data_IF_791305823019
#
_entry.id   IF_791305823019
#
_cell.length_a   1.000
_cell.length_b   1.000
_cell.length_c   1.000
_cell.angle_alpha   90.00
_cell.angle_beta   90.00
_cell.angle_gamma   90.00
#
_symmetry.space_group_name_H-M   'P 1'
#
loop_
_entity.id
_entity.type
_entity.pdbx_description
1 polymer ?
#
# COMPACT_ATOMS: atom_id res chain seq x y z
N UNK A 1 -4.49 8.01 9.00
CA UNK A 1 -5.46 7.59 8.36
C UNK A 1 -5.66 8.95 7.99
N UNK A 2 -6.36 9.62 7.10
CA UNK A 2 -7.12 11.09 7.03
C UNK A 2 -8.33 11.23 6.34
N UNK A 3 -8.99 10.45 6.41
CA UNK A 3 -10.50 10.28 6.14
C UNK A 3 -11.37 10.36 7.02
N UNK A 4 -12.44 11.12 6.99
CA UNK A 4 -13.72 11.06 7.92
C UNK A 4 -14.93 10.30 7.33
N UNK A 5 -15.68 9.72 8.47
CA UNK A 5 -16.38 8.67 7.89
C UNK A 5 -18.28 9.55 8.49
N UNK A 6 -19.26 9.24 8.10
CA UNK A 6 -20.05 9.67 8.80
C UNK A 6 -20.53 8.15 9.60
N UNK A 7 -20.63 8.19 10.89
CA UNK A 7 -20.83 7.38 12.00
C UNK A 7 -22.45 6.78 11.62
N UNK A 8 -23.21 7.23 10.96
CA UNK A 8 -24.81 6.45 11.04
C UNK A 8 -24.66 5.90 9.80
N UNK A 9 -23.83 6.21 8.64
CA UNK A 9 -24.14 5.57 7.17
C UNK A 9 -22.95 5.05 6.67
N UNK A 10 -21.47 5.10 7.25
CA UNK A 10 -20.09 4.86 6.78
C UNK A 10 -19.76 5.22 5.63
N UNK A 11 -20.87 6.04 4.98
CA UNK A 11 -20.07 7.12 4.26
C UNK A 11 -18.67 7.58 4.05
N UNK A 12 -17.88 8.05 3.38
CA UNK A 12 -16.91 9.17 3.31
C UNK A 12 -17.33 10.24 3.36
N UNK A 13 -17.31 11.08 3.99
CA UNK A 13 -17.59 12.32 4.36
C UNK A 13 -16.50 13.57 3.90
N UNK A 14 -14.98 13.28 4.26
CA UNK A 14 -13.86 14.01 3.67
C UNK A 14 -13.10 13.48 3.82
N UNK A 15 -11.94 14.27 3.11
CA UNK A 15 -10.43 13.81 3.18
C UNK A 15 -9.90 14.83 3.88
N UNK A 16 -8.94 15.18 4.49
CA UNK A 16 -8.26 15.68 5.78
C UNK A 16 -6.80 15.64 5.50
N UNK A 17 -6.20 17.24 5.93
CA UNK A 17 -4.74 16.83 5.90
C UNK A 17 -3.85 16.43 4.53
N UNK A 18 -4.01 17.69 3.75
CA UNK A 18 -3.58 18.07 2.24
C UNK A 18 -2.00 18.55 2.60
N UNK A 19 -1.58 18.65 3.58
CA UNK A 19 -0.23 19.36 3.72
C UNK A 19 0.89 18.52 2.70
N UNK A 20 0.72 17.18 2.63
CA UNK A 20 1.82 16.62 2.04
C UNK A 20 1.37 15.95 0.51
N UNK A 21 0.05 17.02 0.33
CA UNK A 21 -0.80 16.35 -0.79
C UNK A 21 0.59 17.01 -2.70
N UNK A 22 0.21 15.86 -3.32
CA UNK A 22 1.13 15.94 -4.43
C UNK A 22 0.73 15.42 -5.71
N UNK A 23 0.78 16.06 -6.83
CA UNK A 23 0.38 15.14 -8.09
C UNK A 23 1.32 14.15 -8.74
N UNK A 24 0.56 12.92 -8.38
CA UNK A 24 1.39 11.32 -8.64
C UNK A 24 0.72 10.72 -9.55
N UNK A 25 1.58 9.47 -10.11
CA UNK A 25 0.83 8.51 -10.96
C UNK A 25 -0.14 7.97 -10.05
N UNK A 26 -1.51 8.13 -10.54
CA UNK A 26 -2.50 7.31 -10.28
C UNK A 26 -2.47 5.78 -9.77
N UNK A 27 -2.81 5.54 -8.44
CA UNK A 27 -2.53 4.35 -7.98
C UNK A 27 -1.32 4.26 -6.98
N UNK A 28 -0.40 5.25 -7.03
CA UNK A 28 0.64 5.26 -6.12
C UNK A 28 0.06 5.82 -4.56
N UNK A 29 -0.60 6.56 -4.44
CA UNK A 29 -1.54 7.00 -3.16
C UNK A 29 -2.24 5.43 -2.68
N UNK A 30 -2.68 4.42 -3.44
CA UNK A 30 -3.50 3.41 -2.67
C UNK A 30 -3.02 2.41 -1.66
N UNK A 31 -1.98 2.57 -1.14
CA UNK A 31 -1.27 2.30 -0.24
C UNK A 31 -2.32 2.94 1.40
N UNK A 32 -2.72 4.07 1.60
CA UNK A 32 -3.99 4.17 2.12
C UNK A 32 -5.03 3.37 2.02
N UNK A 33 -5.55 2.68 0.85
CA UNK A 33 -6.92 2.35 0.74
C UNK A 33 -6.41 0.79 1.70
N UNK A 34 -5.18 0.44 1.49
CA UNK A 34 -4.20 -1.16 1.82
C UNK A 34 -4.17 -1.09 3.40
N UNK A 35 -4.05 0.58 3.67
CA UNK A 35 -3.83 0.68 5.37
C UNK A 35 -5.14 0.55 6.41
N UNK A 36 -6.56 0.81 5.45
CA UNK A 36 -7.73 0.73 5.86
C UNK A 36 -8.35 -0.71 6.04
N UNK A 37 -7.70 -1.71 5.22
CA UNK A 37 -8.11 -2.90 4.96
C UNK A 37 -7.14 -3.62 6.15
N UNK A 38 -6.01 -3.27 6.72
CA UNK A 38 -5.50 -3.60 7.56
C UNK A 38 -3.75 -3.34 7.60
N UNK A 39 -2.61 -3.03 8.51
CA UNK A 39 -2.65 -3.72 9.62
C UNK A 39 -1.89 -2.84 10.64
N UNK A 40 -1.52 -3.55 12.21
CA UNK A 40 -0.35 -2.93 12.70
C UNK A 40 -0.07 -3.87 13.64
N UNK A 41 0.73 -3.81 14.26
CA UNK A 41 1.32 -4.85 15.59
C UNK A 41 2.16 -4.43 16.26
N UNK A 42 2.83 -5.16 17.38
CA UNK A 42 2.14 -6.24 18.36
C UNK A 42 1.21 -5.80 18.93
N UNK A 43 0.96 -4.46 19.85
CA UNK A 43 0.13 -3.43 20.05
C UNK A 43 -1.32 -3.09 19.53
N UNK A 44 -1.35 -3.36 18.65
CA UNK A 44 -2.66 -3.05 17.73
C UNK A 44 -2.29 -1.97 16.92
N UNK A 45 -2.94 -1.39 15.64
CA UNK A 45 -4.32 -2.83 15.11
C UNK A 45 -4.13 -3.34 14.11
N UNK A 46 -4.83 -4.21 13.37
CA UNK A 46 -4.47 -5.15 12.83
C UNK A 46 -5.94 -5.62 11.81
N UNK A 47 -5.60 -6.01 10.76
CA UNK A 47 -7.14 -6.75 9.86
C UNK A 47 -6.00 -7.54 8.83
N UNK A 48 -6.50 -8.68 8.53
CA UNK A 48 -5.94 -8.85 7.23
C UNK A 48 -6.13 -10.72 7.15
N UNK A 49 -7.92 -10.76 7.14
CA UNK A 49 -8.01 -12.38 7.02
C UNK A 49 -8.13 -12.43 5.52
N UNK A 50 -9.10 -13.70 5.33
CA UNK A 50 -9.33 -14.23 4.26
C UNK A 50 -10.06 -13.41 3.55
N UNK A 51 -11.06 -12.49 4.12
CA UNK A 51 -11.62 -11.58 3.71
C UNK A 51 -11.27 -10.31 2.89
N UNK A 52 -9.85 -9.98 3.04
CA UNK A 52 -9.22 -9.12 2.51
C UNK A 52 -8.67 -8.87 0.95
N UNK A 53 -8.46 -10.30 0.49
CA UNK A 53 -8.49 -10.61 -1.01
C UNK A 53 -9.87 -10.20 -1.63
N UNK A 54 -11.66 -10.28 -0.81
CA UNK A 54 -12.39 -9.99 -0.76
C UNK A 54 -13.07 -8.45 -1.54
N UNK A 55 -12.56 -7.79 -0.35
CA UNK A 55 -12.28 -6.37 -0.56
C UNK A 55 -11.82 -5.62 -1.14
N UNK A 56 -10.17 -5.96 -1.53
CA UNK A 56 -9.54 -5.29 -3.13
C UNK A 56 -10.16 -5.95 -4.01
N UNK A 57 -11.02 -6.74 -4.13
CA UNK A 57 -11.47 -7.34 -5.31
C UNK A 57 -13.35 -6.28 -5.50
N UNK A 58 -13.69 -6.54 -4.24
CA UNK A 58 -14.68 -5.51 -4.20
C UNK A 58 -14.57 -3.84 -4.19
N UNK A 59 -13.58 -3.16 -4.12
CA UNK A 59 -12.54 -2.02 -4.51
C UNK A 59 -12.27 -2.07 -5.85
N UNK A 60 -11.47 -3.14 -6.53
CA UNK A 60 -11.44 -3.06 -7.95
C UNK A 60 -12.47 -3.23 -8.79
N UNK A 61 -13.29 -3.40 -8.25
CA UNK A 61 -14.46 -3.34 -9.06
C UNK A 61 -15.27 -1.84 -9.19
N UNK A 62 -15.55 -1.63 -7.53
CA UNK A 62 -15.72 -0.13 -8.07
C UNK A 62 -15.31 1.20 -8.55
N UNK A 63 -13.64 0.51 -8.24
CA UNK A 63 -13.37 1.60 -9.18
C UNK A 63 -13.19 1.49 -10.39
N UNK A 64 -13.47 0.02 -11.43
CA UNK A 64 -13.32 0.16 -12.41
C UNK A 64 -14.55 0.94 -13.14
N UNK A 65 -15.51 0.22 -12.45
CA UNK A 65 -16.93 0.69 -12.57
C UNK A 65 -16.91 2.49 -12.81
N UNK A 66 -16.78 2.76 -11.51
CA UNK A 66 -16.52 4.21 -11.61
C UNK A 66 -15.92 5.27 -12.77
N UNK A 67 -14.65 4.88 -13.26
CA UNK A 67 -13.96 5.47 -13.71
C UNK A 67 -14.13 4.65 -15.53
N UNK A 68 -14.93 3.92 -15.45
CA UNK A 68 -14.81 3.08 -17.04
C UNK A 68 -13.67 2.48 -17.28
N UNK A 69 -12.75 2.45 -16.46
CA UNK A 69 -11.30 1.91 -17.32
C UNK A 69 -11.29 0.89 -17.98
N UNK A 70 -10.49 0.88 -19.20
CA UNK A 70 -10.33 -0.28 -19.68
C UNK A 70 -9.25 -1.14 -18.74
N UNK A 71 -9.10 -2.67 -19.22
CA UNK A 71 -8.72 -3.48 -18.22
C UNK A 71 -6.84 -3.55 -18.23
N UNK A 72 -5.91 -2.78 -19.64
CA UNK A 72 -4.86 -2.31 -18.93
C UNK A 72 -4.85 -1.57 -18.16
N UNK A 73 -5.10 -0.41 -18.29
CA UNK A 73 -5.33 1.00 -17.54
C UNK A 73 -5.54 0.40 -15.68
N UNK A 74 -6.21 -0.31 -15.62
CA UNK A 74 -6.45 -1.44 -14.05
C UNK A 74 -5.34 -2.04 -14.11
N UNK A 75 -4.51 -2.74 -14.74
CA UNK A 75 -3.21 -3.59 -14.55
C UNK A 75 -2.18 -2.25 -14.46
N UNK A 76 -2.11 -0.92 -14.94
CA UNK A 76 -0.74 0.04 -14.44
C UNK A 76 -1.24 0.52 -13.20
N UNK A 77 -2.43 0.95 -12.72
CA UNK A 77 -3.08 0.95 -11.32
C UNK A 77 -2.54 0.52 -10.51
N UNK A 78 -2.65 -1.37 -10.90
CA UNK A 78 -2.05 -2.23 -9.89
C UNK A 78 -0.48 -1.80 -9.73
N UNK A 79 0.46 -1.92 -10.93
CA UNK A 79 1.97 -1.43 -10.69
C UNK A 79 2.24 -0.21 -9.96
N UNK A 80 1.60 0.77 -9.83
CA UNK A 80 1.68 2.05 -9.28
C UNK A 80 1.21 1.50 -7.82
N UNK A 81 0.06 0.64 -7.46
CA UNK A 81 -0.11 0.17 -6.19
C UNK A 81 1.03 -0.22 -5.43
N UNK A 82 1.51 -0.91 -6.22
CA UNK A 82 3.09 -1.92 -5.44
C UNK A 82 4.12 -0.58 -5.57
N UNK A 83 3.69 0.07 -6.28
CA UNK A 83 5.13 0.70 -6.20
C UNK A 83 4.98 1.89 -4.88
N UNK A 84 3.90 2.11 -5.00
CA UNK A 84 3.53 3.14 -3.55
C UNK A 84 3.60 2.03 -2.16
N UNK A 85 2.79 0.77 -2.23
CA UNK A 85 3.45 -0.07 -0.87
C UNK A 85 5.25 -0.33 -0.73
N UNK A 86 5.41 -0.17 -1.87
CA UNK A 86 7.35 -0.17 -1.91
C UNK A 86 7.68 0.67 -0.86
N UNK A 87 7.55 1.86 -1.93
CA UNK A 87 8.20 3.24 -1.39
C UNK A 87 7.64 3.62 0.13
N UNK A 88 6.77 3.21 0.56
CA UNK A 88 5.95 3.33 1.91
C UNK A 88 6.61 2.81 2.99
N UNK A 89 6.73 1.16 2.52
CA UNK A 89 7.00 0.35 3.95
C UNK A 89 8.58 -0.44 3.82
N UNK A 90 9.09 -0.04 2.23
CA UNK A 90 10.45 -0.56 2.38
C UNK A 90 11.38 0.43 2.18
N UNK A 91 10.90 1.66 2.79
CA UNK A 91 12.29 2.60 2.78
C UNK A 91 11.81 3.61 4.04
N UNK A 92 12.67 3.85 4.97
CA UNK A 92 12.47 4.90 6.05
C UNK A 92 13.63 6.05 5.89
N UNK A 93 13.36 7.21 6.55
CA UNK A 93 14.10 8.43 6.54
C UNK A 93 14.93 8.69 7.78
N UNK A 94 16.23 8.21 7.11
CA UNK A 94 17.16 8.27 8.44
C UNK A 94 18.33 9.58 7.05
N UNK A 95 18.92 10.48 8.59
CA UNK A 95 19.93 10.74 8.23
C UNK A 95 19.92 12.10 7.00
N UNK A 96 18.63 12.80 6.55
CA UNK A 96 18.24 13.46 5.49
C UNK A 96 18.71 12.77 3.98
N UNK A 97 17.79 11.01 3.99
CA UNK A 97 17.48 10.83 2.94
C UNK A 97 16.42 9.31 3.09
N UNK A 98 16.25 9.24 2.19
CA UNK A 98 15.63 7.55 2.35
C UNK A 98 16.73 6.52 2.36
N UNK A 99 16.15 5.22 2.86
CA UNK A 99 17.37 4.50 3.32
C UNK A 99 16.54 3.08 3.32
N UNK A 100 16.68 2.24 2.87
CA UNK A 100 16.04 0.74 2.79
C UNK A 100 15.67 0.34 4.36
N UNK A 101 14.50 -0.46 4.86
CA UNK A 101 14.15 -0.72 6.15
C UNK A 101 15.28 -2.21 6.01
N UNK A 102 15.57 -2.23 7.32
CA UNK A 102 16.09 -4.00 7.66
C UNK A 102 15.19 -5.08 7.58
N UNK A 103 13.80 -3.72 8.29
CA UNK A 103 12.87 -4.97 8.46
C UNK A 103 11.45 -4.59 7.85
N UNK A 104 11.53 -5.79 7.02
CA UNK A 104 10.57 -5.69 6.01
C UNK A 104 9.03 -6.40 5.75
N UNK A 105 8.33 -6.57 7.59
CA UNK A 105 7.32 -7.38 8.13
C UNK A 105 6.42 -6.85 7.31
N UNK A 106 6.21 -5.31 7.52
CA UNK A 106 4.84 -4.62 7.38
C UNK A 106 4.83 -5.01 5.67
N UNK A 107 5.84 -4.64 4.89
CA UNK A 107 6.12 -4.98 3.30
C UNK A 107 4.84 -6.01 2.98
N UNK A 108 5.78 -6.81 3.74
CA UNK A 108 5.26 -8.70 3.39
C UNK A 108 3.61 -8.81 3.49
N UNK A 109 3.32 -8.14 4.76
CA UNK A 109 1.68 -8.29 4.95
C UNK A 109 1.11 -7.57 3.97
N UNK A 110 1.59 -7.14 3.41
CA UNK A 110 0.83 -6.30 1.71
C UNK A 110 1.35 -6.99 0.36
N UNK A 111 1.95 -8.16 0.46
CA UNK A 111 2.25 -8.56 -1.02
C UNK A 111 1.74 -9.81 -1.07
N UNK A 112 1.42 -10.16 -2.21
CA UNK A 112 0.87 -11.78 -2.26
C UNK A 112 2.04 -12.70 -2.27
N UNK A 113 2.07 -13.63 -1.59
CA UNK A 113 3.05 -14.73 -0.93
C UNK A 113 4.43 -15.07 -2.44
N UNK A 114 3.51 -14.74 -3.24
CA UNK A 114 4.84 -14.86 -4.46
C UNK A 114 5.68 -13.89 -4.71
N UNK A 115 5.75 -13.07 -3.94
CA UNK A 115 6.19 -11.77 -4.15
C UNK A 115 7.43 -11.59 -2.35
N UNK A 116 7.33 -12.80 -1.74
CA UNK A 116 8.15 -12.80 -0.43
C UNK A 116 9.47 -13.06 -0.90
N UNK A 117 9.94 -13.48 -1.93
CA UNK A 117 11.37 -13.45 -2.36
C UNK A 117 11.66 -12.11 -2.63
N UNK A 118 11.31 -11.09 -2.77
CA UNK A 118 11.45 -9.80 -3.25
C UNK A 118 11.91 -8.80 -2.03
N UNK A 119 11.09 -9.07 -0.88
CA UNK A 119 11.83 -8.95 0.21
C UNK A 119 12.57 -9.73 0.95
N UNK A 120 12.55 -10.93 0.95
CA UNK A 120 14.18 -11.83 1.24
C UNK A 120 15.28 -11.00 0.25
N UNK A 121 15.15 -10.44 -1.00
CA UNK A 121 16.43 -9.54 -1.50
C UNK A 121 16.35 -8.52 -1.50
N UNK A 122 15.39 -7.43 -1.03
CA UNK A 122 15.87 -6.17 -0.07
C UNK A 122 16.06 -6.10 1.40
N UNK A 123 16.68 -7.47 1.94
CA UNK A 123 16.35 -7.62 2.95
C UNK A 123 18.39 -8.22 3.40
N UNK A 124 18.68 -8.58 2.29
CA UNK A 124 19.72 -9.37 1.94
C UNK A 124 20.76 -8.45 1.52
N UNK A 125 20.79 -7.35 1.03
CA UNK A 125 21.59 -6.15 0.31
C UNK A 125 22.03 -5.61 1.62
N UNK A 126 23.39 -6.40 2.43
CA UNK A 126 24.30 -5.18 3.04
C UNK A 126 25.16 -4.97 2.71
N UNK A 127 25.95 -3.44 2.58
CA UNK A 127 26.28 -2.45 1.72
C UNK A 127 27.70 -3.27 0.83
N UNK A 128 27.25 -3.57 0.40
CA UNK A 128 28.08 -4.44 -0.81
C UNK A 128 27.42 -5.03 -2.41
N UNK A 129 26.28 -4.56 -2.66
CA UNK A 129 25.49 -4.32 -4.13
C UNK A 129 25.91 -5.49 -4.84
N UNK A 130 25.59 -6.85 -4.21
CA UNK A 130 25.46 -7.97 -5.06
C UNK A 130 23.78 -8.48 -5.15
N UNK A 131 23.52 -8.94 -5.88
CA UNK A 131 21.95 -9.81 -6.32
C UNK A 131 22.44 -11.25 -7.26
N UNK A 132 21.60 -12.01 -6.36
CA UNK A 132 21.17 -13.59 -7.06
C UNK A 132 20.32 -13.24 -7.30
#
# INVERSE_FOLDING_TARGET
MNLLFNRATGNLVGVVDWVDASIRPFGKGLWGVESVLGSWGPKGYTWHDDDSLTYRKLFSMALQEQLSLPADQLSTIEKARKLGLLLRYGYEWQDGGFVLKGDTTDLEMFLDRKYRWFTLALAGTDSTGAIF
#
